data_IF_349327096687
#
_entry.id   IF_349327096687
#
_cell.length_a   1.000
_cell.length_b   1.000
_cell.length_c   1.000
_cell.angle_alpha   90.00
_cell.angle_beta   90.00
_cell.angle_gamma   90.00
#
_symmetry.space_group_name_H-M   'P 1'
#
loop_
_entity.id
_entity.type
_entity.pdbx_description
1 polymer ?
#
# COMPACT_ATOMS: atom_id res chain seq x y z
N UNK A 1 -8.58 16.88 -5.66
CA UNK A 1 -8.83 16.46 -7.38
C UNK A 1 -8.13 14.98 -8.17
N UNK A 2 -8.51 14.17 -7.69
CA UNK A 2 -8.73 12.98 -7.82
C UNK A 2 -8.02 12.01 -8.87
N UNK A 3 -7.36 13.05 -9.86
CA UNK A 3 -7.08 13.18 -10.98
C UNK A 3 -5.55 12.65 -11.65
N UNK A 4 -4.90 12.43 -10.61
CA UNK A 4 -3.28 12.36 -10.99
C UNK A 4 -3.46 10.69 -11.22
N UNK A 5 -4.21 9.90 -10.59
CA UNK A 5 -3.71 8.31 -10.88
C UNK A 5 -5.66 7.92 -10.63
N UNK A 6 -5.98 6.51 -10.96
CA UNK A 6 -6.95 5.98 -10.73
C UNK A 6 -6.48 4.48 -10.12
N UNK A 7 -7.77 3.61 -10.05
CA UNK A 7 -7.70 2.13 -9.57
C UNK A 7 -8.50 1.47 -10.61
N UNK A 8 -8.91 2.32 -11.25
CA UNK A 8 -9.68 1.99 -12.78
C UNK A 8 -8.89 0.87 -13.06
N UNK A 9 -9.23 -0.36 -13.58
CA UNK A 9 -8.38 -1.42 -14.69
C UNK A 9 -8.28 -1.22 -15.64
N UNK A 10 -7.76 -1.12 -16.64
CA UNK A 10 -7.58 -0.46 -18.18
C UNK A 10 -7.34 0.54 -18.29
N UNK A 11 -7.69 1.58 -17.91
CA UNK A 11 -7.81 3.26 -17.56
C UNK A 11 -6.65 4.03 -18.25
N UNK A 12 -5.59 4.60 -18.68
CA UNK A 12 -4.82 4.93 -19.24
C UNK A 12 -3.86 5.71 -18.03
N UNK A 13 -4.63 6.01 -16.80
CA UNK A 13 -4.23 6.57 -15.48
C UNK A 13 -4.33 5.14 -14.46
N UNK A 14 -4.73 3.85 -15.03
CA UNK A 14 -5.18 3.10 -14.05
C UNK A 14 -3.35 2.20 -13.27
N UNK A 15 -3.59 1.42 -12.48
CA UNK A 15 -2.37 0.74 -12.12
C UNK A 15 -1.34 -0.06 -12.49
N UNK A 16 -1.65 -0.22 -13.90
CA UNK A 16 -0.58 -0.94 -15.14
C UNK A 16 0.46 0.11 -15.79
N UNK A 17 -0.54 1.68 -15.59
CA UNK A 17 0.42 2.35 -16.09
C UNK A 17 1.01 3.68 -15.05
N UNK A 18 0.70 3.67 -13.33
CA UNK A 18 1.72 4.47 -12.78
C UNK A 18 2.67 5.01 -12.68
N UNK A 19 3.55 4.07 -13.08
CA UNK A 19 4.77 4.08 -13.57
C UNK A 19 5.47 5.16 -13.98
N UNK A 20 4.79 5.17 -15.32
CA UNK A 20 4.43 5.82 -16.23
C UNK A 20 3.91 7.46 -16.18
N UNK A 21 3.49 7.63 -15.14
CA UNK A 21 2.80 9.02 -14.91
C UNK A 21 3.49 10.25 -14.65
N UNK A 22 4.85 9.43 -13.44
CA UNK A 22 5.80 10.24 -12.94
C UNK A 22 6.96 9.78 -12.88
N UNK A 23 7.65 10.27 -13.00
CA UNK A 23 9.67 9.80 -12.93
C UNK A 23 9.20 9.53 -11.00
N UNK A 24 9.35 9.84 -10.11
CA UNK A 24 9.59 9.54 -9.34
C UNK A 24 8.60 8.29 -9.19
N UNK A 25 7.88 8.00 -9.48
CA UNK A 25 6.90 6.80 -9.45
C UNK A 25 7.14 5.51 -10.63
N UNK A 26 8.43 5.57 -10.79
CA UNK A 26 8.93 4.90 -12.05
C UNK A 26 9.16 3.06 -11.38
N UNK A 27 9.33 3.24 -10.00
CA UNK A 27 9.34 1.85 -9.20
C UNK A 27 7.87 0.90 -9.18
N UNK A 28 6.81 1.70 -9.81
CA UNK A 28 5.42 0.95 -9.89
C UNK A 28 5.56 0.43 -10.61
N UNK A 29 6.35 1.02 -12.23
CA UNK A 29 6.50 -0.62 -12.99
C UNK A 29 7.44 -0.95 -13.29
N UNK A 30 9.08 -1.01 -12.71
CA UNK A 30 9.97 -2.05 -12.94
C UNK A 30 10.58 -2.37 -11.51
N UNK A 31 9.23 -2.53 -10.73
CA UNK A 31 9.65 -2.84 -9.31
C UNK A 31 9.75 -4.69 -9.59
N UNK A 32 10.08 -5.43 -8.57
CA UNK A 32 9.97 -6.83 -8.23
C UNK A 32 8.83 -7.52 -7.33
N UNK A 33 7.74 -8.23 -7.44
CA UNK A 33 6.66 -8.22 -7.20
C UNK A 33 6.40 -7.20 -6.12
N UNK A 34 4.92 -7.11 -6.50
CA UNK A 34 3.67 -6.02 -5.84
C UNK A 34 3.90 -6.25 -4.22
N UNK A 35 3.80 -5.03 -3.37
CA UNK A 35 3.81 -5.24 -2.06
C UNK A 35 2.41 -5.90 -1.41
N UNK A 36 1.83 -6.51 -2.04
CA UNK A 36 0.33 -7.17 -2.01
C UNK A 36 1.27 -8.77 -2.82
N UNK A 37 1.74 -9.81 -2.14
CA UNK A 37 2.31 -11.00 -2.65
C UNK A 37 0.98 -12.05 -2.73
N UNK A 38 0.58 -12.86 -3.42
CA UNK A 38 -0.16 -13.86 -3.29
C UNK A 38 0.20 -14.76 -2.23
N UNK A 39 -0.35 -15.10 -1.05
CA UNK A 39 -0.40 -15.67 0.08
C UNK A 39 -0.68 -16.90 -0.05
N UNK A 40 -0.43 -17.77 -0.16
CA UNK A 40 -1.29 -19.43 -0.38
C UNK A 40 -0.35 -20.09 0.72
N UNK A 41 -0.90 -21.30 1.72
CA UNK A 41 -0.14 -22.20 1.97
C UNK A 41 0.77 -22.97 1.33
N UNK A 42 0.73 -23.01 0.02
CA UNK A 42 1.50 -23.79 -0.94
C UNK A 42 2.98 -23.23 -1.07
N UNK A 43 2.77 -22.12 -0.96
CA UNK A 43 3.67 -21.28 -1.27
C UNK A 43 4.46 -20.74 0.03
N UNK A 44 4.59 -20.99 0.68
CA UNK A 44 5.31 -20.79 2.23
C UNK A 44 6.32 -21.85 2.01
N UNK A 45 7.71 -21.47 2.26
CA UNK A 45 8.60 -22.81 2.06
C UNK A 45 8.80 -23.13 3.49
N UNK A 46 9.08 -21.42 4.53
CA UNK A 46 9.47 -21.67 5.61
C UNK A 46 8.95 -20.94 6.70
N UNK A 47 8.30 -22.19 7.64
CA UNK A 47 7.66 -21.36 9.04
C UNK A 47 8.79 -20.41 9.92
N UNK A 48 9.34 -19.82 10.07
CA UNK A 48 10.06 -18.85 11.34
C UNK A 48 9.05 -18.25 11.82
N UNK A 49 8.72 -19.01 12.93
CA UNK A 49 8.05 -18.53 14.30
C UNK A 49 8.96 -17.29 14.64
N UNK A 50 8.54 -15.95 14.31
CA UNK A 50 8.66 -14.75 14.93
C UNK A 50 8.09 -14.36 15.44
N UNK A 51 7.64 -15.06 16.61
CA UNK A 51 7.29 -14.49 17.95
C UNK A 51 8.49 -13.99 18.61
N UNK A 52 8.01 -12.62 17.60
CA UNK A 52 8.41 -10.78 18.19
C UNK A 52 7.27 -10.82 18.64
N UNK A 53 7.40 -10.71 20.31
CA UNK A 53 6.43 -10.13 20.76
C UNK A 53 6.18 -8.21 20.21
N UNK A 54 5.71 -8.12 19.34
CA UNK A 54 5.24 -7.18 18.99
C UNK A 54 4.77 -6.16 19.56
N UNK A 55 5.25 -5.34 20.90
CA UNK A 55 4.75 -4.94 21.98
C UNK A 55 4.61 -3.78 21.69
N UNK A 56 2.79 -3.68 21.41
CA UNK A 56 1.94 -2.86 20.73
C UNK A 56 1.77 -1.59 22.28
N UNK A 57 2.82 -0.85 22.11
CA UNK A 57 2.53 0.19 23.23
C UNK A 57 2.11 1.41 22.78
N UNK A 58 0.66 1.42 22.03
CA UNK A 58 0.12 2.25 21.59
C UNK A 58 -0.97 2.89 22.55
N UNK A 59 -0.81 4.23 22.85
CA UNK A 59 -1.46 5.15 23.84
C UNK A 59 -2.43 6.18 23.05
N UNK A 60 -3.62 6.06 23.65
CA UNK A 60 -5.05 7.15 23.00
C UNK A 60 -4.49 8.60 22.51
N UNK A 61 -4.66 9.18 21.82
CA UNK A 61 -4.66 10.14 21.02
C UNK A 61 -5.59 10.95 20.63
N UNK A 62 -5.58 12.48 20.47
CA UNK A 62 -7.03 13.00 19.35
C UNK A 62 -6.06 12.78 17.90
N UNK A 63 -6.76 12.41 17.10
CA UNK A 63 -6.78 12.34 15.65
C UNK A 63 -7.89 12.48 15.19
N UNK A 64 -7.19 13.32 13.80
CA UNK A 64 -7.88 13.51 12.62
C UNK A 64 -8.45 12.52 11.75
N UNK A 65 -9.38 12.45 11.39
CA UNK A 65 -9.88 11.51 10.12
C UNK A 65 -9.92 12.12 8.69
N UNK A 66 -8.91 11.98 7.87
CA UNK A 66 -9.04 12.51 6.61
C UNK A 66 -9.46 11.85 5.43
N UNK A 67 -10.13 11.95 4.68
CA UNK A 67 -10.63 11.70 3.64
C UNK A 67 -9.45 12.09 2.00
N UNK A 68 -8.82 11.53 1.89
CA UNK A 68 -7.52 11.99 1.16
C UNK A 68 -8.41 11.60 -1.10
N UNK A 69 -9.27 11.38 -0.43
CA UNK A 69 -10.26 10.56 -2.21
C UNK A 69 -9.98 9.56 -2.70
N UNK A 70 -8.73 8.66 -2.72
CA UNK A 70 -8.21 7.56 -2.87
C UNK A 70 -8.52 6.75 -1.64
N UNK A 71 -8.33 7.26 -0.64
CA UNK A 71 -8.51 6.45 0.78
C UNK A 71 -8.89 7.30 2.14
N UNK A 72 -8.83 6.36 3.12
CA UNK A 72 -9.39 7.32 4.46
C UNK A 72 -8.07 6.59 5.36
N UNK A 73 -7.47 7.81 6.12
CA UNK A 73 -6.53 8.11 6.99
C UNK A 73 -6.81 8.61 8.02
N UNK A 74 -6.33 7.63 9.46
CA UNK A 74 -6.47 8.68 10.32
C UNK A 74 -4.59 9.26 11.36
N UNK A 75 -4.40 10.06 11.31
CA UNK A 75 -3.50 11.11 11.85
C UNK A 75 -3.39 11.56 13.39
N UNK A 76 -2.69 10.65 13.83
CA UNK A 76 -2.65 11.38 14.83
C UNK A 76 -1.55 12.67 15.13
N UNK A 77 -2.14 13.81 16.56
CA UNK A 77 -1.27 14.58 16.65
C UNK A 77 -0.18 14.02 17.64
#
# INVERSE_FOLDING_TARGET
DEREFTYEEGHEKGPEHWGELHQNWSACREGPKTSLPLISSANVSEYTLISADCGEFYHPTNATLLNRGHDIMVGSH
#
